data_IF_114063196774
#
_entry.id   IF_114063196774
#
_cell.length_a   1.000
_cell.length_b   1.000
_cell.length_c   1.000
_cell.angle_alpha   90.00
_cell.angle_beta   90.00
_cell.angle_gamma   90.00
#
_symmetry.space_group_name_H-M   'P 1'
#
loop_
_entity.id
_entity.type
_entity.pdbx_description
1 polymer ?
#
# COMPACT_ATOMS: atom_id res chain seq x y z
N UNK A 1 5.47 -19.98 4.64
CA UNK A 1 6.55 -19.00 4.18
C UNK A 1 6.15 -17.65 3.28
N UNK A 2 4.82 -17.67 2.31
CA UNK A 2 4.56 -16.59 2.06
C UNK A 2 3.97 -15.57 2.34
N UNK A 3 2.79 -15.41 3.46
CA UNK A 3 2.42 -14.53 3.93
C UNK A 3 3.22 -13.17 4.95
N UNK A 4 3.66 -13.80 5.45
CA UNK A 4 5.06 -13.13 6.40
C UNK A 4 6.06 -11.90 5.33
N UNK A 5 6.61 -12.92 4.13
CA UNK A 5 7.22 -12.29 3.40
C UNK A 5 6.77 -10.78 2.11
N UNK A 6 5.27 -11.53 2.30
CA UNK A 6 4.12 -10.44 1.28
C UNK A 6 4.04 -9.09 2.25
N UNK A 7 3.85 -9.27 3.88
CA UNK A 7 3.35 -8.65 4.69
C UNK A 7 4.72 -7.31 4.93
N UNK A 8 6.29 -8.02 5.33
CA UNK A 8 7.54 -7.24 4.90
C UNK A 8 7.52 -6.25 4.02
N UNK A 9 6.98 -7.20 2.69
CA UNK A 9 7.38 -6.18 1.68
C UNK A 9 6.58 -5.22 1.14
N UNK A 10 4.99 -5.47 1.49
CA UNK A 10 4.16 -4.00 1.83
C UNK A 10 3.85 -3.04 2.64
N UNK A 11 4.99 -3.53 4.41
CA UNK A 11 5.16 -2.99 4.87
C UNK A 11 6.57 -1.75 4.33
N UNK A 12 7.52 -2.10 3.94
CA UNK A 12 7.91 -1.59 2.95
C UNK A 12 8.02 -0.73 1.92
N UNK A 13 6.92 -1.14 1.14
CA UNK A 13 6.38 -0.13 0.49
C UNK A 13 5.92 1.09 1.13
N UNK A 14 4.99 1.08 2.05
CA UNK A 14 3.89 1.28 3.00
C UNK A 14 4.94 2.55 3.16
N UNK A 15 5.94 2.36 3.96
CA UNK A 15 7.30 3.49 4.90
C UNK A 15 7.55 4.17 3.43
N UNK A 16 7.96 3.84 2.14
CA UNK A 16 8.75 4.66 1.46
C UNK A 16 7.37 5.80 0.48
N UNK A 17 6.39 5.58 0.19
CA UNK A 17 4.99 6.26 0.11
C UNK A 17 4.83 7.52 1.51
N UNK A 18 4.83 6.64 2.53
CA UNK A 18 4.75 7.93 3.63
C UNK A 18 6.06 8.90 3.79
N UNK A 19 7.15 8.24 3.59
CA UNK A 19 8.36 8.97 3.46
C UNK A 19 8.36 9.86 1.87
N UNK A 20 7.70 9.79 0.81
CA UNK A 20 7.82 10.74 -0.44
C UNK A 20 6.65 11.41 -0.36
N UNK A 21 5.38 11.16 0.44
CA UNK A 21 3.82 11.81 0.28
C UNK A 21 3.85 13.25 0.37
N UNK A 22 5.22 13.98 1.52
CA UNK A 22 5.33 15.42 1.54
C UNK A 22 5.52 16.40 0.32
N UNK A 23 6.60 15.40 -0.77
CA UNK A 23 7.64 15.92 -2.01
C UNK A 23 6.27 15.64 -3.00
N UNK A 24 5.87 14.51 -3.32
CA UNK A 24 4.87 13.79 -4.07
C UNK A 24 3.46 13.54 -4.04
N UNK A 25 2.21 15.11 -3.37
CA UNK A 25 1.19 14.91 -3.43
C UNK A 25 0.34 14.02 -4.35
N UNK A 26 1.02 13.90 -5.61
CA UNK A 26 0.29 13.54 -7.13
C UNK A 26 0.31 11.91 -6.20
N UNK A 27 0.80 11.52 -5.95
CA UNK A 27 0.66 9.92 -5.57
C UNK A 27 -0.55 9.75 -4.49
N UNK A 28 -1.33 10.53 -4.06
CA UNK A 28 -2.94 10.96 -3.33
C UNK A 28 -3.80 10.62 -4.38
N UNK A 29 -3.73 11.74 -5.63
CA UNK A 29 -4.75 11.49 -6.37
C UNK A 29 -4.54 10.22 -7.11
N UNK A 30 -3.24 9.73 -7.79
CA UNK A 30 -2.89 8.39 -8.07
C UNK A 30 -3.64 7.36 -7.26
N UNK A 31 -3.73 7.37 -5.96
CA UNK A 31 -4.39 6.19 -4.97
C UNK A 31 -5.81 6.69 -5.17
N UNK A 32 -6.54 7.97 -5.57
CA UNK A 32 -7.99 7.81 -5.39
C UNK A 32 -8.49 7.23 -6.76
N UNK A 33 -7.36 7.74 -7.74
CA UNK A 33 -8.14 7.09 -9.39
C UNK A 33 -8.11 5.86 -9.59
N UNK A 34 -7.00 4.76 -8.47
CA UNK A 34 -6.81 3.66 -8.35
C UNK A 34 -8.19 3.29 -7.88
N UNK A 35 -8.77 3.60 -7.06
CA UNK A 35 -9.84 3.08 -6.15
C UNK A 35 -11.07 3.09 -6.77
N UNK A 36 -11.03 4.51 -7.64
CA UNK A 36 -12.09 4.60 -8.74
C UNK A 36 -12.00 3.28 -10.03
N UNK A 37 -11.17 3.54 -10.43
CA UNK A 37 -11.07 2.60 -11.70
C UNK A 37 -10.91 0.88 -11.08
N UNK A 38 -10.74 0.64 -10.07
CA UNK A 38 -10.59 -0.84 -9.38
C UNK A 38 -12.17 -1.32 -8.95
N UNK A 39 -13.00 -0.05 -8.26
CA UNK A 39 -14.38 -0.55 -8.49
C UNK A 39 -15.27 -0.48 -9.38
N UNK A 40 -14.51 0.04 -10.49
CA UNK A 40 -15.78 0.01 -11.94
C UNK A 40 -15.39 -1.48 -12.62
N UNK A 41 -13.92 -1.94 -12.56
CA UNK A 41 -13.78 -3.23 -12.49
C UNK A 41 -14.12 -4.28 -11.93
N UNK A 42 -14.50 -4.39 -10.82
CA UNK A 42 -15.33 -5.26 -9.53
C UNK A 42 -16.28 -4.82 -9.02
N UNK A 43 -17.05 -4.58 -10.11
CA UNK A 43 -18.75 -4.27 -9.97
C UNK A 43 -19.27 -5.29 -8.58
N UNK A 44 -19.09 -6.70 -8.94
CA UNK A 44 -19.82 -7.49 -8.08
C UNK A 44 -18.84 -8.33 -7.00
N UNK A 45 -17.94 -7.53 -6.53
CA UNK A 45 -17.01 -7.87 -5.36
C UNK A 45 -17.54 -7.20 -4.19
N UNK A 46 -18.10 -7.30 -3.41
CA UNK A 46 -18.74 -6.03 -2.20
C UNK A 46 -18.00 -6.31 -1.49
N UNK A 47 -16.74 -7.43 -0.91
CA UNK A 47 -15.97 -7.57 -0.01
C UNK A 47 -14.53 -6.26 -0.36
N UNK A 48 -14.07 -6.42 -2.09
CA UNK A 48 -12.84 -5.75 -1.79
C UNK A 48 -13.95 -4.43 -2.64
N UNK A 49 -14.95 -3.94 -2.58
CA UNK A 49 -15.71 -3.13 -2.73
C UNK A 49 -15.93 -1.92 -1.33
N UNK A 50 -15.65 -2.65 -0.24
CA UNK A 50 -15.25 -2.61 1.49
C UNK A 50 -14.20 -1.73 1.27
N UNK A 51 -13.42 -2.36 1.11
CA UNK A 51 -12.10 -2.11 1.45
C UNK A 51 -11.66 -0.85 0.91
N UNK A 52 -11.86 -0.58 -0.73
CA UNK A 52 -11.98 0.83 -1.57
C UNK A 52 -12.27 1.67 -0.78
N UNK A 53 -13.90 1.41 -0.43
CA UNK A 53 -14.59 2.78 0.27
C UNK A 53 -13.74 3.23 1.42
N UNK A 54 -13.32 1.66 2.54
CA UNK A 54 -12.67 2.09 3.45
C UNK A 54 -11.11 3.22 3.57
N UNK A 55 -10.52 2.78 1.99
CA UNK A 55 -9.35 3.58 1.73
C UNK A 55 -9.64 4.72 0.90
N UNK A 56 -10.65 5.11 0.75
CA UNK A 56 -10.94 6.37 0.30
C UNK A 56 -11.27 7.27 1.37
N UNK A 57 -11.91 6.82 2.53
CA UNK A 57 -11.89 7.55 3.85
C UNK A 57 -10.63 7.80 4.46
N UNK A 58 -9.83 7.06 4.36
CA UNK A 58 -8.29 6.97 4.76
C UNK A 58 -7.80 8.13 4.07
N UNK A 59 -7.75 8.00 2.82
CA UNK A 59 -7.40 9.15 1.75
C UNK A 59 -7.99 10.97 2.04
N UNK A 60 -8.91 10.92 2.69
CA UNK A 60 -9.69 11.91 3.11
C UNK A 60 -8.71 12.80 4.75
N UNK A 61 -8.20 11.53 5.10
CA UNK A 61 -7.70 12.11 6.71
C UNK A 61 -5.90 12.63 6.49
N UNK A 62 -5.90 13.90 7.04
CA UNK A 62 -4.55 14.45 7.39
C UNK A 62 -3.57 13.90 6.31
N UNK A 63 -2.27 14.14 6.18
CA UNK A 63 -1.56 13.49 5.66
C UNK A 63 -0.40 12.42 7.17
N UNK A 64 -0.21 12.97 7.90
CA UNK A 64 0.18 12.64 9.06
C UNK A 64 -0.39 11.44 9.43
N UNK A 65 -1.74 10.97 9.46
CA UNK A 65 -2.60 9.87 10.06
C UNK A 65 -2.87 8.80 8.72
N UNK A 66 -2.64 9.21 7.47
CA UNK A 66 -2.35 8.94 5.91
C UNK A 66 -0.85 7.78 6.75
N UNK A 67 0.03 8.19 6.74
CA UNK A 67 1.23 7.80 6.89
C UNK A 67 1.63 7.28 8.31
N UNK A 68 0.48 7.35 8.88
CA UNK A 68 0.39 6.62 10.48
C UNK A 68 0.41 5.12 10.46
N UNK A 69 -1.10 5.19 9.24
CA UNK A 69 -1.92 4.09 8.74
C UNK A 69 -1.01 3.23 8.18
N UNK A 70 -0.06 3.72 6.92
CA UNK A 70 1.04 3.16 5.72
C UNK A 70 2.32 2.66 6.31
N UNK A 71 2.28 2.65 7.97
CA UNK A 71 3.70 2.51 8.70
C UNK A 71 3.23 1.76 9.43
N UNK A 72 2.08 1.56 9.78
CA UNK A 72 1.56 0.52 11.26
C UNK A 72 1.86 -1.00 11.12
N UNK A 73 2.75 -1.09 12.12
CA UNK A 73 2.92 -2.90 12.63
C UNK A 73 1.98 -3.47 13.35
N UNK A 74 0.71 -3.10 13.22
CA UNK A 74 -0.62 -3.99 13.55
C UNK A 74 -1.00 -4.84 12.45
N UNK A 75 -1.89 -5.97 12.86
CA UNK A 75 -2.95 -7.04 12.01
C UNK A 75 -3.54 -5.87 11.40
N UNK A 76 -4.06 -4.99 11.77
CA UNK A 76 -4.83 -4.01 11.20
C UNK A 76 -4.10 -3.12 10.10
N UNK A 77 -3.17 -3.11 9.63
CA UNK A 77 -2.38 -1.70 9.22
C UNK A 77 -1.87 -2.60 8.33
N UNK A 78 -1.31 -4.07 8.20
CA UNK A 78 -1.48 -4.97 7.66
C UNK A 78 -2.63 -5.76 6.66
N UNK A 79 -3.48 -5.70 7.33
CA UNK A 79 -5.45 -5.49 6.45
C UNK A 79 -4.94 -4.92 5.55
N UNK A 80 -5.41 -3.45 5.68
CA UNK A 80 -5.30 -2.31 5.07
C UNK A 80 -4.44 -2.50 3.91
N UNK A 81 -2.94 -2.54 4.18
CA UNK A 81 -1.99 -2.28 3.31
C UNK A 81 -2.27 -3.88 1.86
N UNK A 82 -2.81 -4.94 2.47
CA UNK A 82 -2.89 -5.92 1.26
C UNK A 82 -3.90 -5.64 -0.14
N UNK A 83 -4.29 -4.29 0.14
CA UNK A 83 -5.02 -3.48 -0.76
C UNK A 83 -4.88 -2.32 -0.77
N UNK A 84 -3.53 -1.88 -0.68
CA UNK A 84 -3.21 -0.50 -0.58
C UNK A 84 -3.29 0.18 -2.41
N UNK A 85 -3.95 1.66 -2.55
CA UNK A 85 -4.16 1.69 -3.88
C UNK A 85 -2.91 2.44 -3.96
N UNK A 86 -2.03 2.48 -3.52
CA UNK A 86 -0.27 3.37 -4.02
C UNK A 86 0.13 2.38 -4.89
N UNK A 87 -0.28 1.55 -5.81
CA UNK A 87 0.08 0.82 -7.10
C UNK A 87 0.44 1.69 -8.21
N UNK A 88 1.86 2.07 -8.58
CA UNK A 88 2.22 2.49 -9.17
C UNK A 88 3.19 3.84 -8.82
N UNK A 89 2.76 3.99 -7.75
CA UNK A 89 3.66 5.30 -6.80
C UNK A 89 4.85 5.33 -6.86
N UNK A 90 5.64 3.77 -6.57
CA UNK A 90 6.76 3.88 -6.67
C UNK A 90 7.36 3.15 -8.05
N UNK A 91 8.50 3.25 -8.53
CA UNK A 91 8.63 2.89 -9.74
C UNK A 91 9.18 1.15 -9.38
N UNK A 92 9.08 0.24 -10.34
CA UNK A 92 8.92 -0.67 -10.79
C UNK A 92 10.32 -1.59 -10.30
N UNK A 93 11.51 -0.53 -10.67
CA UNK A 93 12.74 -1.30 -10.18
C UNK A 93 13.06 -1.00 -8.53
N UNK A 94 12.43 -0.07 -8.07
CA UNK A 94 12.66 0.03 -6.89
C UNK A 94 11.39 -1.43 -5.96
N UNK A 95 10.59 -1.20 -6.47
CA UNK A 95 9.88 -2.52 -6.17
C UNK A 95 10.30 -4.03 -6.20
N UNK A 96 11.31 -4.58 -7.02
CA UNK A 96 12.28 -5.54 -7.31
C UNK A 96 13.37 -5.31 -6.43
N UNK A 97 13.98 -4.52 -6.17
CA UNK A 97 14.96 -3.97 -5.32
C UNK A 97 15.07 -4.49 -3.95
N UNK A 98 13.24 -3.84 -3.32
CA UNK A 98 12.85 -4.33 -1.85
C UNK A 98 12.94 -6.09 -2.13
N UNK A 99 12.26 -6.46 -2.99
CA UNK A 99 11.43 -7.95 -2.80
C UNK A 99 12.91 -8.75 -2.93
N UNK A 100 13.89 -8.65 -3.91
CA UNK A 100 14.94 -8.86 -3.42
C UNK A 100 15.37 -9.30 -2.70
N UNK A 101 15.97 -7.88 -2.03
CA UNK A 101 16.63 -7.69 -0.59
C UNK A 101 15.75 -8.56 0.80
N UNK A 102 14.62 -8.32 0.68
CA UNK A 102 14.17 -9.19 1.51
C UNK A 102 13.89 -10.58 1.28
N UNK A 103 14.15 -11.03 0.37
CA UNK A 103 13.66 -12.66 0.11
C UNK A 103 15.60 -12.90 0.52
N UNK A 104 16.72 -12.32 0.06
CA UNK A 104 18.13 -12.85 0.43
C UNK A 104 18.02 -12.27 2.08
N UNK A 105 17.13 -11.65 2.73
CA UNK A 105 17.15 -11.42 4.21
C UNK A 105 16.66 -12.75 4.90
N UNK A 106 15.42 -13.05 4.11
CA UNK A 106 15.13 -14.48 4.64
C UNK A 106 15.70 -15.89 4.41
N UNK A 107 16.36 -15.62 3.79
CA UNK A 107 17.21 -16.58 3.77
C UNK A 107 18.96 -16.59 3.69
N UNK A 108 19.16 -16.11 4.10
CA UNK A 108 21.07 -15.89 4.57
C UNK A 108 21.51 -17.45 4.01
N UNK A 109 22.51 -17.04 2.87
CA UNK A 109 22.97 -18.56 2.87
C UNK A 109 24.27 -19.15 3.67
#
# INVERSE_FOLDING_TARGET
MGHEYQDRCSLEFGRIIAAGLPDHPEWLQLAKDNLVRWSERNPDAPGLLRCYREWLEILEQPLKEICEILTAETDEGQRLRQNSPFAGAIHYKTVWQIKKRLRHDANPT
#
